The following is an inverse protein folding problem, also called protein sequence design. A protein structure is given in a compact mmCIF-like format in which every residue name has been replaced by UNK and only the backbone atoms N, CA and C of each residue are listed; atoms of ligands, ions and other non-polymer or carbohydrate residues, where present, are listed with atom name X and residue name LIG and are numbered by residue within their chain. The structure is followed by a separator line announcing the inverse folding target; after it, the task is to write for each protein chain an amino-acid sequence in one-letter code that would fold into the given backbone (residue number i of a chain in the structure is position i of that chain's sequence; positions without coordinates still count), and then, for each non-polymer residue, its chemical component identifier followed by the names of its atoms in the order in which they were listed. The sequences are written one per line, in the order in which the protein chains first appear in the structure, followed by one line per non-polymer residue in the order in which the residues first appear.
data_IF_049389446387
#
_entry.id   IF_049389446387
#
_cell.length_a   1.000
_cell.length_b   1.000
_cell.length_c   1.000
_cell.angle_alpha   90.00
_cell.angle_beta   90.00
_cell.angle_gamma   90.00
#
_symmetry.space_group_name_H-M   'P 1'
#
loop_
_entity.id
_entity.type
_entity.pdbx_description
1 polymer ?
#
# COMPACT_ATOMS: atom_id res chain seq x y z
N UNK A 1 -4.60 -8.74 -9.37
CA UNK A 1 -4.23 -8.14 -9.17
C UNK A 1 -3.94 -7.19 -7.79
N UNK A 2 -2.84 -7.16 -7.17
CA UNK A 2 -3.00 -5.90 -6.01
C UNK A 2 -2.25 -4.50 -6.39
N UNK A 3 -2.99 -3.25 -5.93
CA UNK A 3 -2.67 -2.02 -6.35
C UNK A 3 -2.60 -1.54 -5.08
N UNK A 4 -1.27 -1.05 -4.52
CA UNK A 4 -0.91 -0.13 -3.19
C UNK A 4 -0.74 1.13 -4.05
N UNK A 5 -2.01 1.56 -3.40
CA UNK A 5 -2.27 3.33 -3.57
C UNK A 5 -1.78 4.18 -2.78
N UNK A 6 -1.14 5.47 -2.00
CA UNK A 6 -0.85 6.01 -0.61
C UNK A 6 0.15 7.05 -1.25
N UNK A 7 0.57 7.54 0.17
CA UNK A 7 1.56 8.69 -0.11
C UNK A 7 1.26 9.86 -0.67
N UNK A 8 2.39 10.59 -1.51
CA UNK A 8 2.39 11.91 -1.71
C UNK A 8 1.36 11.49 -3.32
N UNK A 9 0.72 10.52 -3.72
CA UNK A 9 0.26 10.66 -4.83
C UNK A 9 -1.09 10.70 -4.20
N UNK A 10 -1.84 10.73 -2.90
CA UNK A 10 -3.26 11.17 -2.78
C UNK A 10 -3.33 12.40 -2.15
N UNK A 11 -2.48 13.13 -2.38
CA UNK A 11 -2.59 14.81 -1.88
C UNK A 11 -3.35 16.15 -2.88
N UNK A 12 -3.55 15.45 -4.56
CA UNK A 12 -4.14 16.32 -5.23
C UNK A 12 -5.20 14.97 -5.46
N UNK A 13 -6.32 16.07 -5.39
CA UNK A 13 -8.20 15.48 -5.96
C UNK A 13 -8.23 15.05 -7.48
N UNK A 14 -6.94 15.45 -7.99
CA UNK A 14 -6.99 15.74 -9.94
C UNK A 14 -6.38 14.23 -9.57
N UNK A 15 -5.12 14.25 -9.23
CA UNK A 15 -4.12 13.09 -9.37
C UNK A 15 -5.04 11.36 -8.90
N UNK A 16 -5.69 11.88 -7.23
CA UNK A 16 -6.51 10.63 -6.90
C UNK A 16 -7.90 10.19 -8.13
N UNK A 17 -8.62 11.11 -8.72
CA UNK A 17 -9.31 10.95 -9.65
C UNK A 17 -8.50 10.13 -10.97
N UNK A 18 -7.86 10.69 -11.12
CA UNK A 18 -6.51 10.00 -12.34
C UNK A 18 -6.30 8.54 -12.14
N UNK A 19 -5.71 8.54 -10.81
CA UNK A 19 -5.68 6.95 -10.59
C UNK A 19 -6.38 6.08 -10.39
N UNK A 20 -8.04 6.65 -9.73
CA UNK A 20 -9.37 6.10 -9.68
C UNK A 20 -9.89 5.47 -10.81
N UNK A 21 -9.43 5.89 -11.52
CA UNK A 21 -9.83 5.96 -13.32
C UNK A 21 -9.02 4.60 -13.89
N UNK A 22 -7.87 4.72 -13.86
CA UNK A 22 -6.68 4.16 -14.35
C UNK A 22 -7.40 2.95 -13.37
N UNK A 23 -7.53 2.27 -12.36
CA UNK A 23 -7.70 1.26 -11.63
C UNK A 23 -9.59 0.94 -11.86
N UNK A 24 -9.85 1.68 -12.15
CA UNK A 24 -11.18 1.07 -13.12
C UNK A 24 -10.98 1.11 -14.70
N UNK A 25 -10.21 1.20 -15.07
CA UNK A 25 -10.02 0.79 -16.46
C UNK A 25 -9.16 -0.94 -16.39
N UNK A 26 -8.61 -1.19 -15.57
CA UNK A 26 -7.76 -2.25 -15.05
C UNK A 26 -8.44 -3.33 -14.55
N UNK A 27 -9.41 -2.98 -13.93
CA UNK A 27 -10.44 -4.34 -13.45
C UNK A 27 -11.50 -4.55 -14.62
N UNK A 28 -11.56 -4.05 -15.48
CA UNK A 28 -12.53 -4.32 -16.46
C UNK A 28 -11.21 -5.56 -17.28
N UNK A 29 -10.06 -6.01 -17.25
CA UNK A 29 -9.46 -6.45 -17.46
C UNK A 29 -9.02 -7.61 -16.91
N UNK A 30 -8.80 -7.59 -15.34
CA UNK A 30 -8.55 -8.76 -14.25
C UNK A 30 -9.01 -7.95 -13.40
N UNK A 31 -9.46 -8.96 -12.09
CA UNK A 31 -9.32 -8.78 -10.91
C UNK A 31 -8.28 -7.70 -10.17
N UNK A 32 -8.69 -6.56 -9.67
CA UNK A 32 -8.31 -6.02 -8.64
C UNK A 32 -8.94 -5.78 -7.24
N UNK A 33 -7.67 -5.55 -6.32
CA UNK A 33 -7.57 -5.74 -5.18
C UNK A 33 -7.15 -4.01 -4.66
N UNK A 34 -7.80 -3.08 -3.97
CA UNK A 34 -6.54 -1.64 -3.69
C UNK A 34 -6.70 -1.75 -2.53
N UNK A 35 -5.19 -1.38 -1.44
CA UNK A 35 -4.81 -1.47 -0.40
C UNK A 35 -4.38 -0.01 -0.48
N UNK A 36 -4.96 0.87 0.70
CA UNK A 36 -4.06 2.46 0.28
C UNK A 36 -4.06 2.71 1.85
N UNK A 37 -3.13 3.64 2.26
CA UNK A 37 -2.54 4.92 3.03
C UNK A 37 -3.45 6.05 3.39
N UNK A 38 -3.01 6.74 4.22
CA UNK A 38 -3.84 8.34 4.22
C UNK A 38 -2.59 8.81 4.70
N UNK A 39 -1.52 8.78 4.95
CA UNK A 39 -0.64 9.68 5.47
C UNK A 39 -0.49 11.12 6.11
N UNK A 40 -0.85 11.93 4.55
CA UNK A 40 -1.15 13.46 4.55
C UNK A 40 -2.49 13.80 5.15
N UNK A 41 -3.63 12.72 5.03
CA UNK A 41 -5.27 13.27 5.49
C UNK A 41 -4.59 12.36 7.31
N UNK A 42 -4.16 11.81 7.40
CA UNK A 42 -3.78 11.30 9.02
C UNK A 42 -3.17 12.94 9.74
N UNK A 43 -2.25 12.81 9.03
CA UNK A 43 -1.08 13.80 9.82
C UNK A 43 -2.26 15.36 10.13
N UNK A 44 -2.94 15.48 8.97
CA UNK A 44 -4.17 16.86 8.85
C UNK A 44 -5.15 16.87 10.14
N UNK A 45 -5.63 15.38 10.24
CA UNK A 45 -6.43 15.41 11.42
C UNK A 45 -6.52 15.09 12.83
N UNK A 46 -4.87 14.68 12.96
CA UNK A 46 -4.33 14.77 14.11
C UNK A 46 -4.03 15.90 14.32
N UNK A 47 -3.19 17.11 13.86
CA UNK A 47 -3.13 18.22 13.55
C UNK A 47 -4.08 18.92 14.40
N UNK A 48 -5.50 18.82 13.92
CA UNK A 48 -6.61 19.39 13.48
C UNK A 48 -6.59 19.49 15.53
N UNK A 49 -6.99 18.36 16.08
CA UNK A 49 -7.17 17.70 17.09
C UNK A 49 -5.72 17.98 18.32
N UNK A 50 -4.89 18.72 17.85
CA UNK A 50 -3.73 19.14 18.83
C UNK A 50 -2.82 17.52 19.28
N UNK A 51 -3.10 16.73 18.48
CA UNK A 51 -2.39 15.15 18.72
C UNK A 51 -1.10 14.88 18.49
N UNK A 52 -0.11 14.50 18.91
CA UNK A 52 0.83 14.45 18.13
C UNK A 52 1.50 13.38 17.33
N UNK A 53 2.65 13.83 16.14
CA UNK A 53 2.70 12.73 15.68
C UNK A 53 4.06 12.60 15.14
N UNK A 54 4.47 11.07 16.09
CA UNK A 54 6.06 10.97 16.02
C UNK A 54 6.16 9.87 14.94
N UNK A 55 7.54 9.76 14.76
CA UNK A 55 7.64 7.82 13.72
C UNK A 55 8.97 7.53 14.55
N UNK A 56 8.84 6.21 15.12
CA UNK A 56 10.14 5.38 15.23
C UNK A 56 10.26 4.15 14.01
N UNK A 57 11.31 4.41 13.61
CA UNK A 57 11.61 3.33 12.43
C UNK A 57 10.39 3.40 11.36
N UNK A 58 10.08 4.70 10.75
CA UNK A 58 9.36 5.30 9.67
C UNK A 58 7.90 4.78 9.77
N UNK A 59 7.66 4.00 11.32
CA UNK A 59 6.00 3.88 11.55
C UNK A 59 5.58 4.62 12.84
N UNK A 60 4.25 5.16 12.31
CA UNK A 60 3.69 6.32 12.96
C UNK A 60 3.41 5.71 14.55
N UNK A 61 4.01 6.48 15.31
CA UNK A 61 3.67 6.15 17.16
C UNK A 61 2.35 6.19 17.44
N UNK A 62 1.72 5.51 17.65
CA UNK A 62 0.23 5.51 17.67
C UNK A 62 -0.40 5.11 19.16
N UNK A 63 -0.88 6.46 19.43
CA UNK A 63 -1.50 6.33 21.18
C UNK A 63 -2.87 6.03 20.80
N UNK A 64 -3.78 5.16 22.02
CA UNK A 64 -5.21 5.35 21.66
C UNK A 64 -6.48 6.33 20.88
N UNK A 65 -6.36 7.32 21.44
CA UNK A 65 -6.70 8.38 21.08
C UNK A 65 -6.42 8.26 19.46
N UNK A 66 -5.01 8.84 18.93
CA UNK A 66 -4.90 8.75 17.98
C UNK A 66 -5.17 7.43 16.84
N UNK A 67 -5.85 6.56 17.36
CA UNK A 67 -5.85 5.28 16.42
C UNK A 67 -7.50 5.52 16.15
N UNK A 68 -8.02 6.58 17.10
CA UNK A 68 -9.42 6.58 16.74
C UNK A 68 -9.52 7.83 15.72
N UNK A 69 -8.71 8.90 15.79
CA UNK A 69 -8.20 10.30 14.70
C UNK A 69 -7.95 9.13 13.51
N UNK A 70 -6.83 8.32 13.81
CA UNK A 70 -6.80 7.60 11.94
C UNK A 70 -7.78 6.75 11.24
N UNK A 71 -8.04 5.98 12.09
CA UNK A 71 -9.61 5.20 11.75
C UNK A 71 -10.53 6.04 11.14
N UNK A 72 -11.14 7.40 11.90
CA UNK A 72 -12.16 8.35 11.08
C UNK A 72 -11.58 8.76 10.00
N UNK A 73 -10.32 9.15 10.08
CA UNK A 73 -9.41 9.71 8.72
C UNK A 73 -9.86 8.82 7.56
N UNK A 74 -9.39 7.30 7.84
CA UNK A 74 -9.13 6.63 6.61
C UNK A 74 -10.12 6.05 6.20
N UNK A 75 -10.99 5.88 6.87
CA UNK A 75 -12.81 5.69 6.82
C UNK A 75 -13.00 6.40 6.18
N UNK A 76 -13.45 7.65 6.09
CA UNK A 76 -13.39 8.62 5.43
C UNK A 76 -12.91 8.95 4.16
N UNK A 77 -11.56 9.00 3.82
CA UNK A 77 -10.88 8.60 2.58
C UNK A 77 -11.29 7.22 1.47
N UNK A 78 -11.32 6.35 2.00
CA UNK A 78 -11.43 4.60 1.63
C UNK A 78 -13.05 4.77 0.96
N UNK A 79 -14.01 5.51 1.83
CA UNK A 79 -15.34 5.95 0.71
C UNK A 79 -15.57 6.83 -0.89
N UNK A 80 -14.52 7.89 -0.34
CA UNK A 80 -14.28 8.81 -1.16
C UNK A 80 -13.51 8.10 -2.13
N UNK A 81 -12.59 7.26 -2.07
CA UNK A 81 -11.70 6.56 -2.91
C UNK A 81 -12.61 5.81 -3.55
N UNK A 82 -13.86 4.80 -3.05
CA UNK A 82 -14.09 3.64 -3.54
C UNK A 82 -15.18 4.21 -4.64
N UNK A 83 -15.61 5.78 -4.03
CA UNK A 83 -16.64 6.33 -4.87
C UNK A 83 -15.99 6.74 -6.12
N UNK A 84 -14.88 7.21 -6.58
CA UNK A 84 -14.03 7.97 -7.59
C UNK A 84 -13.53 6.65 -8.40
N UNK A 85 -13.02 5.27 -8.02
CA UNK A 85 -12.98 4.14 -8.55
C UNK A 85 -14.63 3.31 -9.00
N UNK A 86 -15.88 3.24 -8.37
CA UNK A 86 -17.08 3.20 -8.90
C UNK A 86 -16.92 1.66 -8.99
N UNK A 87 -17.87 0.70 -8.83
CA UNK A 87 -18.63 -0.53 -9.11
C UNK A 87 -17.43 -1.40 -7.75
N UNK A 88 -16.97 -0.32 -6.55
CA UNK A 88 -16.38 -0.46 -5.60
C UNK A 88 -16.85 -0.83 -4.57
N UNK A 89 -16.22 -1.45 -3.29
CA UNK A 89 -16.65 -1.54 -1.94
C UNK A 89 -15.61 -0.80 -1.03
N UNK A 90 -15.65 0.19 -0.55
CA UNK A 90 -14.75 0.41 0.47
C UNK A 90 -14.91 -0.13 1.70
N UNK A 91 -13.86 -1.20 2.40
CA UNK A 91 -13.55 -1.86 3.63
C UNK A 91 -12.19 -1.38 4.45
N UNK A 92 -12.55 -1.27 5.98
CA UNK A 92 -11.16 -1.33 6.37
C UNK A 92 -10.91 -2.98 7.02
N UNK A 93 -9.56 -3.00 7.32
CA UNK A 93 -9.37 -4.60 7.49
C UNK A 93 -9.92 -5.25 8.55
N UNK A 94 -10.55 -4.26 9.47
CA UNK A 94 -11.43 -5.02 10.75
C UNK A 94 -13.17 -5.54 9.91
N UNK A 95 -13.37 -4.75 8.91
CA UNK A 95 -14.75 -5.35 8.72
C UNK A 95 -14.44 -6.76 8.40
N UNK A 96 -15.37 -7.61 8.83
CA UNK A 96 -15.26 -8.94 8.90
C UNK A 96 -13.95 -9.41 9.23
N UNK A 97 -13.24 -9.37 9.92
CA UNK A 97 -11.87 -8.98 10.27
C UNK A 97 -10.42 -9.77 9.01
N UNK A 98 -11.14 -8.80 8.09
CA UNK A 98 -10.43 -8.85 6.54
C UNK A 98 -8.47 -9.08 6.91
N UNK A 99 -8.73 -7.75 8.03
CA UNK A 99 -7.30 -8.36 8.46
C UNK A 99 -6.62 -8.16 9.75
N UNK A 100 -6.55 -9.23 9.87
CA UNK A 100 -5.99 -9.70 11.40
C UNK A 100 -4.83 -9.29 11.47
N UNK A 101 -4.45 -8.40 13.14
CA UNK A 101 -2.77 -8.50 13.00
C UNK A 101 -2.62 -8.52 14.76
N UNK A 102 -1.66 -8.20 15.10
CA UNK A 102 -0.54 -8.45 16.23
C UNK A 102 -0.01 -6.73 16.38
N UNK A 103 -0.04 -6.25 17.75
CA UNK A 103 0.91 -5.31 17.77
C UNK A 103 2.71 -6.06 17.77
N UNK A 104 3.24 -4.84 17.26
CA UNK A 104 4.44 -4.54 17.46
C UNK A 104 5.11 -4.46 18.30
N UNK A 105 5.16 -3.79 19.35
CA UNK A 105 5.40 -4.17 20.69
C UNK A 105 5.26 -2.44 20.98
N UNK A 106 5.49 -2.01 22.97
CA UNK A 106 4.57 -1.27 23.17
C UNK A 106 5.13 -0.23 23.15
N UNK A 107 6.68 0.36 22.51
CA UNK A 107 6.96 1.75 21.82
C UNK A 107 6.63 2.21 20.80
N UNK A 108 5.61 1.44 19.86
CA UNK A 108 5.17 2.03 18.63
C UNK A 108 3.29 2.22 19.56
N UNK A 109 2.87 2.08 20.92
CA UNK A 109 1.62 1.85 20.99
C UNK A 109 0.63 0.79 20.02
N UNK A 110 -0.55 1.54 19.47
CA UNK A 110 -1.47 0.75 18.35
C UNK A 110 -0.79 0.32 17.30
N UNK A 111 0.27 0.48 16.75
CA UNK A 111 0.85 -0.42 15.23
C UNK A 111 0.97 -1.63 15.56
N UNK A 112 0.60 -2.19 14.73
CA UNK A 112 0.32 -3.66 14.50
C UNK A 112 1.09 -4.03 12.91
N UNK A 113 1.29 -5.06 12.90
CA UNK A 113 1.28 -6.33 11.87
C UNK A 113 0.55 -7.57 11.55
N UNK A 114 0.08 -7.48 10.02
CA UNK A 114 -0.81 -8.55 9.56
C UNK A 114 -0.60 -9.59 9.76
N UNK A 115 -1.12 -10.33 10.35
CA UNK A 115 -0.96 -12.01 10.57
C UNK A 115 -1.62 -12.42 9.83
N UNK A 116 -3.19 -12.16 9.21
CA UNK A 116 -4.17 -13.29 8.48
C UNK A 116 -4.58 -12.23 7.69
N UNK A 117 -4.98 -12.95 6.31
CA UNK A 117 -5.92 -11.76 5.36
C UNK A 117 -7.24 -13.03 5.32
N UNK A 118 -8.76 -11.98 5.13
CA UNK A 118 -9.63 -13.18 5.19
C UNK A 118 -9.61 -12.92 3.56
N UNK A 119 -9.00 -13.90 2.72
CA UNK A 119 -9.37 -13.98 1.30
C UNK A 119 -10.51 -14.35 0.80
N UNK A 120 -11.71 -14.86 2.02
CA UNK A 120 -12.80 -15.35 1.68
C UNK A 120 -14.06 -14.36 0.74
N UNK A 121 -13.57 -12.97 1.72
CA UNK A 121 -14.36 -11.87 1.64
C UNK A 121 -13.83 -11.29 0.43
N UNK A 122 -12.66 -11.31 -0.20
CA UNK A 122 -11.80 -10.57 -0.72
C UNK A 122 -12.39 -11.70 -2.06
N UNK A 123 -12.69 -12.74 -2.49
CA UNK A 123 -12.73 -14.02 -2.98
C UNK A 123 -14.06 -13.11 -3.72
N UNK A 124 -15.03 -12.94 -2.49
CA UNK A 124 -16.89 -13.05 -2.75
C UNK A 124 -16.82 -11.62 -3.37
N UNK A 125 -16.79 -10.67 -2.98
CA UNK A 125 -16.52 -9.26 -3.66
C UNK A 125 -15.64 -9.54 -4.92
N UNK A 126 -14.99 -9.86 -5.50
CA UNK A 126 -14.19 -10.03 -6.82
C UNK A 126 -15.25 -10.88 -7.58
N UNK A 127 -16.14 -11.68 -7.29
CA UNK A 127 -16.97 -12.40 -7.33
C UNK A 127 -18.51 -11.68 -8.09
N UNK A 128 -18.93 -11.15 -7.13
CA UNK A 128 -19.82 -10.16 -7.25
C UNK A 128 -19.45 -9.05 -8.44
N UNK A 129 -18.24 -9.06 -9.15
CA UNK A 129 -17.91 -8.04 -9.86
C UNK A 129 -17.21 -6.68 -9.07
N UNK A 130 -16.88 -6.42 -7.85
CA UNK A 130 -16.78 -5.11 -7.31
C UNK A 130 -15.78 -5.52 -6.69
N UNK A 131 -14.71 -4.27 -6.97
CA UNK A 131 -13.43 -4.15 -6.18
C UNK A 131 -13.33 -3.65 -4.79
N UNK A 132 -12.51 -4.38 -4.15
CA UNK A 132 -12.12 -4.09 -2.74
C UNK A 132 -11.27 -2.74 -2.69
N UNK A 133 -11.61 -1.71 -1.83
CA UNK A 133 -10.91 -0.89 -1.67
C UNK A 133 -10.46 -0.76 0.07
N UNK A 134 -9.88 -1.84 0.32
CA UNK A 134 -8.88 -1.64 1.74
C UNK A 134 -8.32 -0.93 2.08
N UNK A 135 -8.70 -0.01 3.65
CA UNK A 135 -7.67 0.52 4.42
C UNK A 135 -6.85 -0.52 5.09
N UNK A 136 -5.98 0.17 5.60
CA UNK A 136 -4.65 -0.27 6.54
C UNK A 136 -4.83 0.42 7.81
N UNK A 137 -6.25 -0.59 8.19
CA UNK A 137 -6.50 -0.48 10.11
C UNK A 137 -7.13 -1.84 9.98
N UNK A 138 -5.94 -2.94 10.98
CA UNK A 138 -6.00 -4.04 11.18
C UNK A 138 -6.78 -4.48 12.68
N UNK A 139 -7.31 -5.44 12.84
CA UNK A 139 -8.18 -5.67 14.61
C UNK A 139 -6.97 -6.53 14.79
N UNK A 140 -6.65 -6.77 16.60
CA UNK A 140 -5.75 -7.05 17.23
C UNK A 140 -6.79 -8.14 17.83
N UNK A 141 -6.46 -9.55 18.42
CA UNK A 141 -7.01 -10.23 19.40
C UNK A 141 -7.73 -9.82 20.19
N UNK A 142 -7.73 -8.54 20.85
CA UNK A 142 -8.12 -8.09 21.79
C UNK A 142 -9.58 -7.27 20.79
N UNK A 143 -9.93 -7.51 20.07
CA UNK A 143 -11.00 -6.30 19.24
C UNK A 143 -10.58 -5.62 19.03
N UNK A 144 -9.43 -4.43 19.32
CA UNK A 144 -8.75 -3.31 19.01
C UNK A 144 -8.34 -2.65 17.91
N UNK A 145 -8.09 -1.58 17.82
CA UNK A 145 -7.84 -1.07 16.18
C UNK A 145 -6.79 -0.89 16.05
N UNK A 146 -6.13 -1.63 15.05
CA UNK A 146 -4.43 -1.33 14.79
C UNK A 146 -3.85 -0.37 13.36
N UNK A 147 -2.91 0.77 13.96
CA UNK A 147 -2.63 1.09 12.91
C UNK A 147 -1.93 0.31 12.09
N UNK A 148 -2.17 -0.07 10.78
CA UNK A 148 -0.60 -1.07 10.06
C UNK A 148 0.16 -0.22 8.86
N UNK A 149 1.12 -0.55 8.66
CA UNK A 149 1.83 0.09 7.51
C UNK A 149 1.29 -0.16 6.41
N UNK A 150 0.71 0.97 5.33
CA UNK A 150 -0.01 0.55 3.78
C UNK A 150 1.11 -0.17 3.48
N UNK A 151 1.99 -0.43 2.66
CA UNK A 151 2.75 -1.11 1.72
C UNK A 151 2.49 -2.59 2.71
N UNK A 152 2.65 -2.46 3.63
CA UNK A 152 2.95 -3.85 4.90
C UNK A 152 1.76 -4.89 4.64
N UNK A 153 0.59 -4.03 4.62
CA UNK A 153 -1.13 -4.64 4.84
C UNK A 153 -1.18 -5.10 3.10
N UNK A 154 -0.51 -4.44 2.23
CA UNK A 154 -0.57 -4.57 0.63
C UNK A 154 -0.41 -5.56 0.73
N UNK A 155 1.25 -5.70 1.30
CA UNK A 155 2.11 -7.16 0.66
C UNK A 155 1.14 -8.35 0.98
N UNK A 156 1.18 -8.36 2.69
CA UNK A 156 0.18 -9.28 2.58
C UNK A 156 -1.27 -9.80 2.36
N UNK A 157 -2.09 -8.98 1.98
CA UNK A 157 -2.88 -9.07 0.86
C UNK A 157 -2.91 -9.68 -0.54
N UNK A 158 -1.42 -9.23 -0.91
CA UNK A 158 -1.10 -9.68 -2.41
C UNK A 158 -0.39 -11.02 -2.05
N UNK A 159 0.40 -11.44 -0.97
CA UNK A 159 0.92 -13.20 -0.54
C UNK A 159 -0.54 -14.07 0.09
N UNK A 160 -1.58 -13.24 0.46
CA UNK A 160 -2.16 -14.20 0.80
C UNK A 160 -3.70 -14.55 -0.17
N UNK A 161 -2.96 -13.72 -1.05
CA UNK A 161 -4.08 -13.96 -2.63
C UNK A 161 -3.16 -14.12 -4.01
N UNK A 162 -1.58 -14.55 -3.45
CA UNK A 162 -0.88 -15.16 -4.36
C UNK A 162 -0.69 -14.21 -5.61
N UNK A 163 -1.08 -13.06 -5.41
CA UNK A 163 -1.19 -12.09 -6.59
C UNK A 163 0.12 -10.99 -6.52
N UNK A 164 0.12 -10.35 -8.14
CA UNK A 164 1.01 -9.90 -8.44
C UNK A 164 0.87 -8.22 -7.50
N UNK A 165 1.76 -7.56 -6.89
CA UNK A 165 1.42 -5.86 -6.75
C UNK A 165 2.26 -4.76 -7.56
N UNK A 166 1.42 -3.78 -7.64
CA UNK A 166 2.01 -2.57 -7.96
C UNK A 166 2.09 -1.34 -6.73
N UNK A 167 2.99 -1.25 -6.40
CA UNK A 167 3.12 0.39 -5.66
C UNK A 167 3.25 1.22 -6.56
N UNK A 168 2.18 1.68 -6.05
CA UNK A 168 1.97 3.51 -6.84
C UNK A 168 2.73 4.42 -5.83
N UNK A 169 3.79 5.03 -6.45
CA UNK A 169 4.89 6.10 -5.38
C UNK A 169 5.28 7.20 -5.80
N UNK A 170 5.83 8.01 -5.20
CA UNK A 170 6.38 9.34 -5.73
C UNK A 170 7.22 8.83 -6.43
N UNK A 171 8.01 7.91 -7.09
CA UNK A 171 9.14 7.53 -7.76
C UNK A 171 8.86 6.70 -9.12
N UNK A 172 9.58 6.60 -10.61
CA UNK A 172 8.72 6.26 -11.38
C UNK A 172 9.50 4.38 -11.36
N UNK A 173 10.47 4.15 -10.93
CA UNK A 173 11.38 3.02 -10.72
C UNK A 173 12.59 2.82 -9.56
N UNK A 174 13.74 2.07 -9.82
CA UNK A 174 14.65 1.77 -8.98
C UNK A 174 15.93 2.20 -9.92
N UNK A 175 17.09 3.17 -10.01
CA UNK A 175 18.23 3.39 -10.35
C UNK A 175 19.09 2.78 -10.23
N UNK A 176 19.70 2.37 -11.39
CA UNK A 176 20.85 1.75 -10.67
C UNK A 176 22.27 2.76 -10.66
N UNK A 177 22.15 3.94 -11.34
CA UNK A 177 22.67 5.27 -11.27
C UNK A 177 22.05 6.53 -11.89
N UNK A 178 20.80 6.70 -10.48
CA UNK A 178 20.47 8.21 -10.24
C UNK A 178 21.03 9.46 -10.30
N UNK A 179 21.02 10.09 -10.90
CA UNK A 179 19.18 10.51 -12.16
C UNK A 179 19.58 10.41 -13.31
N UNK A 180 20.29 9.11 -13.87
CA UNK A 180 20.27 9.04 -15.51
C UNK A 180 19.14 8.19 -15.21
N UNK A 181 18.06 8.57 -16.35
CA UNK A 181 17.16 7.76 -17.08
C UNK A 181 17.30 6.39 -17.35
N UNK A 182 18.18 6.30 -17.80
CA UNK A 182 18.08 5.59 -18.51
C UNK A 182 19.05 4.03 -17.65
N UNK A 183 19.20 4.35 -16.39
CA UNK A 183 19.83 3.52 -15.58
C UNK A 183 18.80 2.64 -14.82
N UNK A 184 17.42 3.06 -15.26
CA UNK A 184 15.97 2.48 -14.47
C UNK A 184 16.62 0.88 -14.84
N UNK A 185 16.10 0.30 -13.36
CA UNK A 185 16.58 -1.36 -13.75
C UNK A 185 14.65 -1.50 -14.10
N UNK A 186 14.55 -2.71 -15.31
CA UNK A 186 13.39 -3.00 -15.52
C UNK A 186 12.74 -3.93 -14.49
N UNK A 187 14.01 -5.04 -14.57
CA UNK A 187 13.60 -5.97 -12.92
C UNK A 187 14.64 -5.98 -11.95
N UNK A 188 14.39 -6.27 -10.87
CA UNK A 188 15.38 -6.77 -9.97
C UNK A 188 15.46 -7.91 -9.63
N UNK A 189 16.44 -8.98 -9.12
CA UNK A 189 15.92 -10.09 -8.15
C UNK A 189 16.32 -9.57 -6.62
N UNK A 190 15.76 -10.43 -5.94
CA UNK A 190 16.21 -10.16 -3.78
C UNK A 190 17.54 -9.82 -4.02
N UNK A 191 19.12 -10.55 -5.02
CA UNK A 191 20.15 -10.32 -4.79
C UNK A 191 20.91 -9.51 -5.68
N UNK A 192 20.28 -8.89 -6.43
CA UNK A 192 20.70 -7.99 -6.89
C UNK A 192 20.09 -6.64 -6.20
N UNK A 193 18.69 -6.81 -5.20
CA UNK A 193 18.53 -5.58 -4.63
C UNK A 193 18.99 -5.38 -3.02
N UNK A 194 20.01 -7.01 -2.67
CA UNK A 194 21.11 -6.31 -1.36
C UNK A 194 22.00 -5.97 -1.47
N UNK A 195 22.35 -6.46 -2.63
CA UNK A 195 23.89 -5.87 -3.41
C UNK A 195 23.24 -4.39 -3.85
N UNK A 196 22.60 -3.83 -4.30
CA UNK A 196 22.21 -2.48 -4.56
C UNK A 196 22.38 -1.18 -3.28
N UNK A 197 21.68 -2.02 -2.05
CA UNK A 197 21.89 -1.53 -0.72
C UNK A 197 22.94 -1.72 -0.50
N UNK A 198 23.89 -2.58 -0.46
CA UNK A 198 25.43 -2.79 -0.04
C UNK A 198 26.20 -2.01 -0.84
N UNK A 199 26.26 -1.97 -1.89
CA UNK A 199 26.78 -0.93 -2.86
C UNK A 199 26.40 0.18 -3.03
N UNK A 200 25.66 0.90 -2.85
CA UNK A 200 24.89 2.08 -1.73
C UNK A 200 24.11 3.16 -3.35
N UNK A 201 23.73 2.13 -4.40
CA UNK A 201 22.87 2.45 -5.55
C UNK A 201 21.75 2.72 -5.02
N UNK A 202 21.07 1.46 -4.51
CA UNK A 202 19.66 1.52 -3.53
C UNK A 202 20.17 2.29 -2.17
N UNK A 203 19.78 3.64 -1.81
CA UNK A 203 19.95 4.32 -0.79
C UNK A 203 18.72 5.44 -0.35
N UNK A 204 18.83 5.99 1.08
CA UNK A 204 17.74 6.86 1.12
C UNK A 204 16.02 6.61 1.33
N UNK A 205 15.00 7.07 0.77
CA UNK A 205 13.87 6.75 0.64
C UNK A 205 14.00 5.47 -0.63
N UNK A 206 14.45 5.25 -0.97
CA UNK A 206 14.02 3.54 -1.91
C UNK A 206 14.13 2.79 -1.16
N UNK A 207 15.21 2.41 -0.12
CA UNK A 207 15.18 1.16 0.82
C UNK A 207 13.63 1.12 1.12
N UNK A 208 13.03 1.78 1.83
CA UNK A 208 12.30 1.29 2.75
C UNK A 208 11.03 0.89 1.54
N UNK A 209 11.17 1.30 0.09
CA UNK A 209 10.00 1.30 -1.05
C UNK A 209 10.92 -0.88 -1.58
N UNK A 210 11.90 -0.37 -1.57
CA UNK A 210 11.92 -1.86 -2.20
C UNK A 210 11.97 -3.02 -1.05
N UNK A 211 12.22 -2.89 0.63
CA UNK A 211 12.00 -3.55 1.35
C UNK A 211 10.44 -3.67 1.61
N UNK A 212 9.25 -3.09 1.32
CA UNK A 212 8.35 -3.47 1.40
C UNK A 212 7.83 -4.45 0.13
N UNK A 213 8.50 -4.01 -1.01
CA UNK A 213 8.42 -5.22 -2.33
C UNK A 213 9.01 -6.54 -2.49
N UNK A 214 10.12 -6.54 -1.26
CA UNK A 214 10.80 -7.66 -1.01
C UNK A 214 9.80 -8.74 -0.24
N UNK A 215 9.13 -7.63 1.02
CA UNK A 215 8.16 -8.32 2.19
C UNK A 215 6.93 -8.43 1.35
N UNK A 216 6.59 -8.49 0.22
CA UNK A 216 5.44 -8.99 -0.44
C UNK A 216 5.64 -9.83 -1.42
N UNK A 217 6.88 -10.31 -1.39
CA UNK A 217 7.40 -11.82 -2.34
C UNK A 217 7.34 -12.44 -1.52
N UNK A 218 8.03 -12.59 0.10
CA UNK A 218 8.10 -13.20 1.47
C UNK A 218 6.72 -13.61 1.55
N UNK A 219 5.63 -13.05 1.66
CA UNK A 219 4.44 -13.13 2.03
C UNK A 219 3.59 -13.72 0.98
N UNK A 220 4.33 -14.06 -0.16
CA UNK A 220 4.02 -15.54 -1.16
C UNK A 220 3.26 -14.51 -2.64
N UNK A 221 3.49 -13.25 -2.74
CA UNK A 221 3.21 -12.17 -4.29
C UNK A 221 4.02 -13.09 -5.32
N UNK A 222 3.70 -13.30 -6.69
CA UNK A 222 4.79 -13.57 -7.41
C UNK A 222 5.29 -12.80 -7.81
N UNK A 223 5.50 -10.97 -7.72
CA UNK A 223 6.26 -10.19 -8.27
C UNK A 223 5.65 -8.76 -7.39
N UNK A 224 6.37 -7.97 -7.31
CA UNK A 224 6.57 -6.82 -6.88
C UNK A 224 7.03 -5.25 -7.91
N UNK A 225 5.69 -4.57 -8.20
CA UNK A 225 6.03 -3.70 -8.80
C UNK A 225 6.21 -2.32 -8.43
N UNK A 226 7.44 -1.68 -8.41
CA UNK A 226 7.42 -0.12 -8.00
C UNK A 226 7.45 0.80 -9.02
N UNK A 227 6.69 1.78 -9.14
CA UNK A 227 5.99 2.92 -9.88
C UNK A 227 5.52 4.07 -10.00
N UNK A 228 5.52 4.78 -10.92
CA UNK A 228 5.08 6.17 -10.48
C UNK A 228 3.30 6.43 -10.03
N UNK A 229 2.96 6.82 -9.30
CA UNK A 229 1.54 7.22 -8.74
C UNK A 229 1.37 8.97 -9.00
N UNK A 230 2.64 9.05 -9.91
CA UNK A 230 2.22 10.70 -9.94
C UNK A 230 1.58 11.28 -11.27
N UNK A 231 2.03 9.85 -12.38
CA UNK A 231 2.20 10.40 -13.79
C UNK A 231 0.88 9.44 -14.02
N UNK A 232 -0.27 9.88 -14.61
CA UNK A 232 -1.57 9.91 -15.69
C UNK A 232 -0.57 8.15 -16.05
N UNK A 233 -1.68 7.28 -16.31
CA UNK A 233 -1.35 6.07 -17.64
C UNK A 233 -0.11 5.06 -16.92
N UNK A 234 0.38 5.27 -16.04
CA UNK A 234 1.50 3.91 -15.37
C UNK A 234 0.88 2.87 -14.45
N UNK A 235 0.12 3.12 -14.08
CA UNK A 235 -0.45 1.46 -13.46
C UNK A 235 -0.96 0.32 -14.70
N UNK A 236 -1.70 1.13 -15.84
CA UNK A 236 -1.97 0.09 -17.12
C UNK A 236 -0.39 -0.61 -17.49
N UNK A 237 0.45 0.16 -17.39
CA UNK A 237 1.94 0.30 -18.57
C UNK A 237 2.56 -0.85 -17.12
N UNK A 238 2.92 -0.65 -15.94
CA UNK A 238 3.46 -1.42 -14.81
C UNK A 238 3.01 -2.39 -14.29
N UNK A 239 1.32 -2.82 -14.93
CA UNK A 239 0.44 -3.87 -14.81
C UNK A 239 1.10 -4.73 -16.16
N UNK A 240 1.14 -4.48 -17.20
CA UNK A 240 2.10 -4.87 -18.33
C UNK A 240 3.64 -5.22 -18.22
N UNK A 241 4.17 -4.62 -17.27
CA UNK A 241 5.55 -4.50 -16.92
C UNK A 241 6.22 -3.64 -17.96
N UNK A 242 5.77 -2.73 -18.40
CA UNK A 242 6.33 -1.60 -19.47
C UNK A 242 6.62 -0.18 -18.90
N UNK A 243 6.57 -0.35 -17.84
CA UNK A 243 7.01 0.62 -16.90
C UNK A 243 6.78 0.42 -14.83
N UNK A 244 7.83 1.29 -14.23
CA UNK A 244 8.46 0.62 -13.11
C UNK A 244 9.59 -0.08 -12.88
N UNK A 245 9.93 -0.51 -11.81
CA UNK A 245 10.86 -1.74 -11.32
C UNK A 245 10.00 -3.00 -10.97
N UNK A 246 9.91 -3.91 -11.75
CA UNK A 246 9.75 -5.58 -11.22
C UNK A 246 10.86 -5.89 -10.60
N UNK A 247 10.14 -6.47 -8.93
CA UNK A 247 10.83 -7.17 -8.26
C UNK A 247 10.37 -8.69 -8.64
N UNK A 248 11.54 -9.81 -8.35
CA UNK A 248 10.96 -11.04 -8.32
C UNK A 248 11.70 -11.71 -7.14
N UNK A 249 11.37 -12.77 -6.80
CA UNK A 249 12.04 -13.73 -6.20
C UNK A 249 13.68 -13.60 -6.09
#
# INVERSE_FOLDING_TARGET
MIVKYGGNAMKSLELRRAVAGEIAALRQQQAVVVVHGGGPVIERELQRRSLESTFLEGLRVTSPDAMDVIEMALCKLNKELSQDVGQAVGLMGRDSQLLLGELLGDAWGRVGQVTRVNTALLHSLLAAGLTPVVGCVAVAPDGEALNVNADMAAGAVAGALQQDIVFLTDVDGVYRAYPDPDSRAAQLSRSEVEQGIAQGWIAGGMIPKVRSALYALDAGAPSAVIASGMTAGTLALAAAGEAGTRLVP
#
